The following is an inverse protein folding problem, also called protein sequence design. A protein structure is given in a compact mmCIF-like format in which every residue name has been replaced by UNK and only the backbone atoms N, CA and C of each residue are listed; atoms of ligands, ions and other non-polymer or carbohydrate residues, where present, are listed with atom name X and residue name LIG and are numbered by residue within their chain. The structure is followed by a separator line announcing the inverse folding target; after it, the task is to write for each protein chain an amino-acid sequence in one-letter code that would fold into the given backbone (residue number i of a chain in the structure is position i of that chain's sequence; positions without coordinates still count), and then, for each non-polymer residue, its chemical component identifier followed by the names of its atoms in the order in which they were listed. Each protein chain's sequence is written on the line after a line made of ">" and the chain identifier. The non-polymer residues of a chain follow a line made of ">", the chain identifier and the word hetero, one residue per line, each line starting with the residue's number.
data_IF_524941379259
#
_entry.id   IF_524941379259
#
_cell.length_a   1.000
_cell.length_b   1.000
_cell.length_c   1.000
_cell.angle_alpha   90.00
_cell.angle_beta   90.00
_cell.angle_gamma   90.00
#
_symmetry.space_group_name_H-M   'P 1'
#
loop_
_entity.id
_entity.type
_entity.pdbx_description
1 polymer ?
#
# COMPACT_ATOMS: atom_id res chain seq x y z
N UNK A 1 -14.85 -24.67 75.75
CA UNK A 1 -13.41 -24.98 74.61
C UNK A 1 -13.53 -24.17 73.79
N UNK A 2 -13.13 -22.75 73.55
CA UNK A 2 -13.24 -21.50 72.49
C UNK A 2 -12.13 -21.93 71.65
N UNK A 3 -12.82 -22.25 69.91
CA UNK A 3 -11.68 -21.89 69.17
C UNK A 3 -12.14 -20.69 68.39
N UNK A 4 -10.96 -19.73 68.40
CA UNK A 4 -11.08 -18.50 67.75
C UNK A 4 -10.52 -18.31 66.17
N UNK A 5 -11.76 -19.03 65.44
CA UNK A 5 -11.55 -18.68 64.44
C UNK A 5 -10.72 -16.76 63.47
N UNK A 6 -9.89 -16.88 62.99
CA UNK A 6 -8.82 -15.35 62.70
C UNK A 6 -8.96 -15.54 61.47
N UNK A 7 -10.30 -14.70 61.14
CA UNK A 7 -9.89 -14.16 59.82
C UNK A 7 -9.26 -13.60 58.84
N UNK A 8 -8.22 -14.31 58.08
CA UNK A 8 -7.20 -13.35 57.20
C UNK A 8 -8.15 -12.68 56.35
N UNK A 9 -7.63 -11.15 56.61
CA UNK A 9 -8.50 -10.35 55.00
C UNK A 9 -7.41 -10.31 54.01
N UNK A 10 -7.06 -11.12 53.32
CA UNK A 10 -6.08 -10.61 52.22
C UNK A 10 -6.55 -9.36 51.41
N UNK A 11 -5.72 -8.53 52.27
CA UNK A 11 -5.84 -7.10 51.00
C UNK A 11 -5.07 -7.18 49.92
N UNK A 12 -5.88 -7.48 48.83
CA UNK A 12 -5.23 -7.23 47.26
C UNK A 12 -5.37 -5.63 46.85
N UNK A 13 -3.75 -5.17 46.85
CA UNK A 13 -3.39 -3.87 47.03
C UNK A 13 -3.58 -4.42 44.74
N UNK A 14 -4.22 -3.90 44.31
CA UNK A 14 -4.55 -3.36 43.05
C UNK A 14 -3.45 -2.25 42.60
N UNK A 15 -2.15 -3.00 41.85
CA UNK A 15 -1.27 -1.64 41.64
C UNK A 15 -1.76 -1.21 40.25
N UNK A 16 -2.47 0.23 40.49
CA UNK A 16 -3.02 0.75 39.16
C UNK A 16 -1.18 1.03 38.56
N UNK A 17 -0.72 0.70 37.65
CA UNK A 17 0.69 1.38 36.74
C UNK A 17 0.12 2.13 36.22
N UNK A 18 0.96 3.54 36.51
CA UNK A 18 0.20 4.43 36.05
C UNK A 18 0.59 4.15 34.51
N UNK A 19 0.08 4.33 33.79
CA UNK A 19 0.45 4.29 32.35
C UNK A 19 1.54 6.34 32.07
N UNK A 20 2.97 5.83 31.84
CA UNK A 20 3.58 7.10 32.05
C UNK A 20 3.34 7.05 30.06
N UNK A 21 2.95 8.59 29.75
CA UNK A 21 2.93 8.97 28.45
C UNK A 21 4.54 8.61 27.82
N UNK A 22 4.24 7.85 27.17
CA UNK A 22 5.69 7.38 26.27
C UNK A 22 5.65 8.62 25.05
N UNK A 23 6.19 9.81 25.71
CA UNK A 23 6.63 10.50 24.90
C UNK A 23 7.02 9.83 23.30
N UNK A 24 6.52 10.59 22.72
CA UNK A 24 7.40 9.36 20.81
C UNK A 24 8.63 10.68 20.83
N UNK A 25 9.77 10.18 20.63
CA UNK A 25 10.69 10.92 20.49
C UNK A 25 10.59 11.63 18.59
N UNK A 26 10.70 12.33 18.55
CA UNK A 26 10.88 13.39 17.18
C UNK A 26 11.82 12.63 16.82
N UNK A 27 11.39 11.59 15.72
CA UNK A 27 12.71 10.86 14.38
C UNK A 27 12.78 12.50 12.90
N UNK A 28 14.15 12.61 13.27
CA UNK A 28 14.94 13.50 11.90
C UNK A 28 15.44 12.99 10.86
N UNK A 29 14.52 12.87 9.77
CA UNK A 29 15.41 11.93 8.98
C UNK A 29 16.14 13.44 7.87
N UNK A 30 16.98 13.76 7.84
CA UNK A 30 17.93 13.98 6.24
C UNK A 30 18.00 13.26 5.08
N UNK A 31 17.12 13.95 4.71
CA UNK A 31 17.32 13.42 2.71
C UNK A 31 18.76 14.19 2.22
N UNK A 32 19.49 13.56 0.90
CA UNK A 32 20.02 14.07 0.43
C UNK A 32 19.56 15.29 -0.96
N UNK A 33 18.18 15.08 -1.00
CA UNK A 33 17.56 16.14 -1.66
C UNK A 33 16.05 16.26 -0.97
N UNK A 34 15.49 17.40 -1.84
CA UNK A 34 13.95 17.78 -1.31
C UNK A 34 12.88 16.73 -1.85
N UNK A 35 12.31 16.08 -1.72
CA UNK A 35 11.41 15.45 -3.29
C UNK A 35 10.65 16.49 -4.26
N UNK A 36 10.29 15.52 -5.15
CA UNK A 36 9.71 17.03 -6.20
C UNK A 36 8.47 16.56 -6.20
N UNK A 37 7.59 15.76 -5.49
CA UNK A 37 6.68 15.53 -5.03
C UNK A 37 6.07 14.36 -3.84
N UNK A 38 5.07 14.46 -3.81
CA UNK A 38 4.10 13.60 -2.70
C UNK A 38 3.45 11.70 -3.56
N UNK A 39 3.08 12.53 -4.65
CA UNK A 39 2.64 10.94 -5.24
C UNK A 39 3.56 10.76 -5.91
N UNK A 40 3.83 9.17 -5.53
CA UNK A 40 5.31 8.40 -6.06
C UNK A 40 4.55 8.10 -7.83
N UNK A 41 3.79 8.08 -8.25
CA UNK A 41 3.80 7.14 -9.86
C UNK A 41 4.19 8.36 -10.80
N UNK A 42 4.64 9.72 -11.01
CA UNK A 42 4.78 10.32 -11.64
C UNK A 42 6.12 10.66 -11.50
N UNK A 43 6.94 10.22 -10.48
CA UNK A 43 8.85 11.00 -10.35
C UNK A 43 9.12 9.41 -10.53
N UNK A 44 10.49 9.78 -10.43
CA UNK A 44 11.83 9.05 -10.44
C UNK A 44 12.50 8.82 -9.52
N UNK A 45 12.58 10.65 -8.74
CA UNK A 45 13.60 10.01 -7.77
C UNK A 45 13.42 9.79 -6.01
N UNK A 46 14.74 8.72 -6.19
CA UNK A 46 14.51 7.87 -4.88
C UNK A 46 14.40 8.90 -3.18
N UNK A 47 14.58 10.22 -3.47
CA UNK A 47 14.14 10.97 -2.49
C UNK A 47 13.19 10.99 -2.06
N UNK A 48 11.89 11.17 -3.54
CA UNK A 48 10.54 11.27 -3.87
C UNK A 48 9.71 10.00 -3.08
N UNK A 49 10.13 8.95 -3.73
CA UNK A 49 9.87 7.31 -2.74
C UNK A 49 10.40 7.15 -1.53
N UNK A 50 11.34 7.67 -0.93
CA UNK A 50 11.23 8.03 0.72
C UNK A 50 10.71 8.67 1.43
N UNK A 51 10.06 9.99 0.71
CA UNK A 51 9.70 10.82 1.45
C UNK A 51 8.20 10.32 1.32
N UNK A 52 7.73 9.55 0.38
CA UNK A 52 5.99 9.30 0.17
C UNK A 52 5.95 7.49 -0.26
N UNK A 53 6.41 6.69 -0.75
CA UNK A 53 6.01 5.74 -1.15
C UNK A 53 6.46 4.79 -0.03
N UNK A 54 7.80 4.81 0.43
CA UNK A 54 7.63 4.26 1.07
C UNK A 54 7.28 4.37 2.84
N UNK A 55 7.08 5.29 3.49
CA UNK A 55 6.25 5.60 4.54
C UNK A 55 4.33 5.99 5.10
N UNK A 56 4.16 6.08 3.64
CA UNK A 56 2.46 6.65 3.01
C UNK A 56 1.85 5.52 2.36
N UNK A 57 2.44 5.01 1.15
CA UNK A 57 1.86 4.22 0.89
C UNK A 57 1.88 2.67 0.61
N UNK A 58 1.08 1.97 0.04
CA UNK A 58 1.10 0.50 0.31
C UNK A 58 0.86 -0.02 -1.30
N UNK A 59 1.73 -0.65 -2.00
CA UNK A 59 1.39 -1.57 -2.96
C UNK A 59 0.51 -3.05 -3.62
N UNK A 60 0.00 -3.39 -4.37
CA UNK A 60 -0.29 -4.59 -4.26
C UNK A 60 0.71 -5.96 -3.77
N UNK A 61 1.70 -5.73 -3.99
CA UNK A 61 2.83 -6.58 -3.84
C UNK A 61 3.82 -5.81 -3.16
N UNK A 62 5.03 -6.31 -2.95
CA UNK A 62 5.95 -5.77 -2.11
C UNK A 62 7.61 -6.40 -2.33
N UNK A 63 9.01 -5.68 -2.56
CA UNK A 63 10.00 -6.84 -2.25
C UNK A 63 10.38 -6.70 -0.68
N UNK A 64 10.31 -7.92 -0.36
CA UNK A 64 11.15 -8.52 0.88
C UNK A 64 12.01 -7.79 1.17
N UNK A 65 12.59 -7.27 2.46
CA UNK A 65 13.54 -5.84 2.50
C UNK A 65 15.18 -6.99 2.26
N UNK A 66 15.50 -6.37 1.77
CA UNK A 66 17.63 -6.51 1.10
C UNK A 66 17.06 -7.74 0.32
N UNK A 67 16.04 -8.58 -0.62
CA UNK A 67 15.95 -8.77 -1.43
C UNK A 67 15.20 -8.47 -2.59
N UNK A 68 15.04 -9.26 -3.66
CA UNK A 68 14.35 -9.28 -4.83
C UNK A 68 13.08 -10.04 -4.80
N UNK A 69 12.69 -10.97 -3.74
CA UNK A 69 11.68 -11.64 -3.58
C UNK A 69 10.52 -10.74 -3.70
N UNK A 70 9.26 -11.36 -4.03
CA UNK A 70 8.28 -10.34 -4.22
C UNK A 70 7.29 -11.06 -2.64
N UNK A 71 6.71 -10.73 -2.12
CA UNK A 71 6.25 -10.31 -1.01
C UNK A 71 4.64 -9.98 -0.94
N UNK A 72 3.70 -10.19 -0.30
CA UNK A 72 2.27 -9.78 -0.15
C UNK A 72 2.26 -8.42 0.34
N UNK A 73 1.41 -7.43 0.03
CA UNK A 73 1.34 -5.81 0.38
C UNK A 73 -0.38 -5.74 0.85
N UNK A 74 -0.89 -4.68 -0.33
CA UNK A 74 -2.35 -4.87 -0.33
C UNK A 74 -3.04 -6.11 -1.00
N UNK A 75 -2.35 -6.72 -1.51
CA UNK A 75 -2.98 -8.06 -1.93
C UNK A 75 -2.06 -9.08 -1.41
N UNK A 76 -3.19 -10.21 -0.37
CA UNK A 76 -2.77 -11.28 0.27
C UNK A 76 -2.63 -12.18 -0.23
N UNK A 77 -2.85 -12.74 -1.50
CA UNK A 77 -1.83 -13.81 -2.21
C UNK A 77 -2.35 -13.32 -4.03
N UNK A 78 -1.70 -14.46 -4.92
CA UNK A 78 -2.27 -14.08 -6.09
C UNK A 78 -2.09 -15.22 -7.09
N UNK A 79 -2.62 -15.36 -8.20
CA UNK A 79 -2.42 -16.49 -9.22
C UNK A 79 -1.92 -15.77 -10.57
N UNK A 80 -1.31 -16.68 -11.02
CA UNK A 80 -0.99 -16.39 -12.06
C UNK A 80 -2.09 -17.71 -13.58
N UNK A 81 -1.83 -17.45 -14.66
CA UNK A 81 -2.75 -18.31 -15.53
C UNK A 81 -1.36 -19.16 -15.75
N UNK A 82 -1.97 -19.94 -16.59
CA UNK A 82 -0.32 -21.31 -17.41
C UNK A 82 0.21 -20.36 -18.27
N UNK A 83 -0.52 -19.89 -19.13
CA UNK A 83 -0.08 -18.76 -20.38
C UNK A 83 0.98 -17.55 -19.64
N UNK A 84 0.67 -17.30 -18.34
CA UNK A 84 1.54 -15.80 -18.09
C UNK A 84 0.21 -14.34 -18.44
N UNK A 85 -0.76 -14.67 -18.86
CA UNK A 85 -1.16 -13.50 -19.37
C UNK A 85 -2.24 -12.94 -18.41
N UNK A 86 -2.70 -13.45 -17.57
CA UNK A 86 -3.57 -13.24 -16.26
C UNK A 86 -2.85 -13.12 -15.12
N UNK A 87 -3.50 -12.50 -14.13
CA UNK A 87 -2.96 -12.49 -13.05
C UNK A 87 -4.03 -11.43 -12.04
N UNK A 88 -4.86 -12.61 -11.27
CA UNK A 88 -5.96 -12.83 -10.14
C UNK A 88 -5.60 -12.38 -9.15
N UNK A 89 -5.07 -10.89 -8.21
CA UNK A 89 -4.89 -10.59 -6.75
C UNK A 89 -6.11 -10.33 -6.09
N UNK A 90 -5.92 -10.96 -4.85
CA UNK A 90 -6.91 -11.30 -3.74
C UNK A 90 -6.51 -10.20 -2.97
N UNK A 91 -7.39 -9.50 -2.39
CA UNK A 91 -6.81 -8.25 -2.02
C UNK A 91 -6.97 -8.17 -0.18
N UNK A 92 -6.57 -7.94 0.89
CA UNK A 92 -6.98 -7.67 2.00
C UNK A 92 -8.03 -6.58 2.21
N UNK A 93 -9.09 -7.37 2.90
CA UNK A 93 -10.29 -6.81 3.52
C UNK A 93 -10.27 -5.84 4.80
N UNK A 94 -11.37 -4.67 4.59
CA UNK A 94 -11.02 -4.19 6.19
C UNK A 94 -9.85 -2.94 6.37
N UNK A 95 -8.73 -2.44 4.87
CA UNK A 95 -7.56 -1.77 4.85
C UNK A 95 -8.37 -0.25 4.83
N UNK A 96 -8.12 0.24 6.33
CA UNK A 96 -8.75 1.72 6.16
C UNK A 96 -7.73 2.41 5.24
N UNK A 97 -8.29 3.88 5.00
CA UNK A 97 -7.77 4.72 4.39
C UNK A 97 -7.55 5.93 5.75
N UNK A 98 -6.30 6.81 5.43
CA UNK A 98 -6.35 7.55 6.92
C UNK A 98 -7.17 8.67 6.45
N UNK A 99 -7.75 9.31 7.18
CA UNK A 99 -8.41 10.22 7.65
C UNK A 99 -7.98 11.79 8.45
N UNK A 100 -8.23 12.88 7.92
CA UNK A 100 -7.85 14.18 8.13
C UNK A 100 -9.09 15.04 8.13
N UNK A 101 -8.29 16.17 8.88
CA UNK A 101 -8.96 17.72 8.92
C UNK A 101 -9.99 17.77 7.39
N UNK A 102 -9.26 17.40 6.27
CA UNK A 102 -9.79 17.78 4.58
C UNK A 102 -10.04 16.87 4.26
N UNK A 103 -10.20 15.51 4.47
CA UNK A 103 -10.51 14.42 3.96
C UNK A 103 -10.53 13.31 5.15
N UNK A 104 -11.85 12.97 4.46
CA UNK A 104 -13.29 11.15 5.18
C UNK A 104 -13.08 10.22 4.42
N UNK A 105 -12.60 9.09 4.66
CA UNK A 105 -12.41 8.16 3.90
C UNK A 105 -14.30 7.38 4.01
N UNK A 106 -14.94 7.38 2.54
CA UNK A 106 -16.79 6.79 2.98
C UNK A 106 -16.48 5.36 3.05
N UNK A 107 -15.62 4.63 2.39
CA UNK A 107 -15.40 3.21 2.39
C UNK A 107 -13.75 2.92 2.78
N UNK A 108 -13.93 1.77 3.00
CA UNK A 108 -12.67 1.26 2.83
C UNK A 108 -11.67 0.82 1.62
N UNK A 109 -10.65 0.54 1.16
CA UNK A 109 -9.86 0.05 0.17
C UNK A 109 -10.80 -0.85 -0.24
N UNK A 110 -10.76 -1.07 -1.71
CA UNK A 110 -11.06 -2.16 -2.81
C UNK A 110 -10.72 -2.57 -3.84
N UNK A 111 -11.07 -3.02 -4.62
CA UNK A 111 -10.85 -3.03 -6.08
C UNK A 111 -10.65 -2.04 -7.26
N UNK A 112 -11.95 -0.87 -6.80
CA UNK A 112 -11.84 -0.09 -7.33
C UNK A 112 -10.72 1.29 -7.25
N UNK A 113 -9.94 1.19 -6.23
CA UNK A 113 -9.06 1.92 -6.22
C UNK A 113 -7.64 1.38 -6.89
N UNK A 114 -7.76 0.02 -6.78
CA UNK A 114 -6.33 -0.23 -8.09
C UNK A 114 -6.66 0.13 -9.10
N UNK A 115 -8.11 -0.34 -10.00
CA UNK A 115 -8.44 0.16 -11.07
C UNK A 115 -8.07 1.58 -11.48
N UNK A 116 -8.50 2.08 -10.33
CA UNK A 116 -8.16 4.32 -10.42
C UNK A 116 -6.70 4.16 -10.39
N UNK A 117 -6.13 3.36 -9.82
CA UNK A 117 -4.64 3.53 -10.03
C UNK A 117 -4.34 3.76 -11.28
N UNK A 118 -4.31 2.49 -11.36
CA UNK A 118 -4.21 2.42 -12.66
C UNK A 118 -4.52 2.97 -14.08
N UNK A 119 -5.71 2.86 -14.25
CA UNK A 119 -6.56 3.78 -15.07
C UNK A 119 -5.97 4.83 -15.18
N UNK A 120 -5.76 6.12 -14.01
CA UNK A 120 -5.08 7.52 -14.46
C UNK A 120 -3.85 7.07 -15.33
N UNK A 121 -2.92 6.15 -15.03
CA UNK A 121 -1.89 6.30 -15.13
C UNK A 121 -1.78 5.61 -16.99
N UNK A 122 -3.10 5.05 -17.07
CA UNK A 122 -2.48 4.51 -18.67
C UNK A 122 -3.68 5.04 -19.36
N UNK A 123 -4.92 5.58 -19.45
CA UNK A 123 -5.88 6.37 -19.67
C UNK A 123 -5.70 8.21 -19.73
N UNK A 124 -5.73 8.09 -20.74
CA UNK A 124 -5.09 9.57 -21.03
C UNK A 124 -6.49 10.63 -20.73
N UNK A 125 -7.92 9.37 -21.41
CA UNK A 125 -8.70 10.56 -21.30
C UNK A 125 -10.02 10.75 -19.60
N UNK A 126 -8.84 9.87 -18.69
CA UNK A 126 -8.93 10.21 -17.45
C UNK A 126 -8.92 11.34 -16.71
N UNK A 127 -10.26 11.86 -16.08
CA UNK A 127 -9.82 13.26 -15.46
C UNK A 127 -8.66 13.13 -14.49
N UNK A 128 -7.73 12.64 -14.06
CA UNK A 128 -6.99 12.81 -12.88
C UNK A 128 -6.03 12.17 -13.66
N UNK A 129 -5.66 11.75 -14.82
CA UNK A 129 -4.41 12.17 -15.96
C UNK A 129 -3.16 12.75 -15.68
N UNK A 130 -4.04 13.80 -16.03
CA UNK A 130 -3.06 15.17 -16.06
C UNK A 130 -3.47 15.92 -15.32
N UNK A 131 -3.41 15.67 -13.54
CA UNK A 131 -4.19 16.35 -12.45
C UNK A 131 -2.97 17.41 -12.38
N UNK A 132 -1.97 17.49 -12.76
CA UNK A 132 -0.50 18.50 -12.72
C UNK A 132 -0.24 18.24 -14.01
N UNK A 133 -0.34 19.83 -14.63
CA UNK A 133 -0.16 20.06 -16.06
C UNK A 133 1.02 19.65 -16.16
N UNK A 134 1.60 19.26 -17.39
CA UNK A 134 2.68 18.51 -18.39
C UNK A 134 3.34 17.33 -17.26
N UNK A 135 2.50 16.70 -16.44
CA UNK A 135 2.34 15.04 -15.66
C UNK A 135 3.26 14.18 -16.92
N UNK A 136 3.95 13.13 -16.34
CA UNK A 136 4.16 11.84 -16.74
C UNK A 136 4.49 10.85 -16.15
N UNK A 137 4.32 9.71 -16.69
CA UNK A 137 4.48 8.65 -15.78
C UNK A 137 5.80 7.98 -16.39
N UNK A 138 6.69 8.24 -16.29
CA UNK A 138 8.26 7.77 -17.08
C UNK A 138 8.55 5.82 -16.46
N UNK A 139 8.03 5.86 -15.23
CA UNK A 139 8.60 4.55 -15.29
C UNK A 139 7.38 3.77 -15.92
N UNK A 140 6.12 4.29 -15.58
CA UNK A 140 5.17 3.29 -16.22
C UNK A 140 5.09 3.15 -17.74
N UNK A 141 5.60 3.83 -18.42
CA UNK A 141 5.84 4.21 -19.86
C UNK A 141 6.62 3.42 -19.98
N UNK A 142 8.46 4.03 -19.29
CA UNK A 142 9.48 3.23 -19.74
C UNK A 142 9.23 1.28 -19.35
N UNK A 143 8.68 1.27 -18.35
CA UNK A 143 8.29 -0.28 -18.18
C UNK A 143 7.17 -0.77 -19.21
N UNK A 144 7.12 -0.29 -20.56
CA UNK A 144 5.81 -0.39 -21.28
C UNK A 144 4.25 -0.80 -20.72
N UNK A 145 3.89 -0.49 -19.76
CA UNK A 145 3.15 -0.86 -19.00
C UNK A 145 1.33 -0.41 -20.15
N UNK A 146 1.56 0.96 -20.62
CA UNK A 146 0.58 0.86 -21.70
C UNK A 146 0.01 0.02 -22.49
N UNK A 147 0.89 -0.54 -23.12
CA UNK A 147 1.29 -1.56 -24.02
C UNK A 147 1.17 -3.11 -23.98
N UNK A 148 1.29 -3.38 -22.30
CA UNK A 148 1.49 -4.93 -21.89
C UNK A 148 0.08 -4.60 -21.03
N UNK A 149 -0.14 -3.91 -20.56
CA UNK A 149 -1.63 -4.12 -19.69
C UNK A 149 -2.68 -3.99 -21.25
N UNK A 150 -3.23 -5.09 -21.01
CA UNK A 150 -4.50 -4.98 -21.65
C UNK A 150 -5.78 -4.47 -21.33
N UNK A 151 -5.90 -5.08 -19.77
CA UNK A 151 -7.06 -4.57 -18.85
C UNK A 151 -6.90 -4.64 -17.48
N UNK A 152 -7.31 -4.18 -16.40
CA UNK A 152 -7.41 -4.18 -14.91
C UNK A 152 -8.92 -4.31 -15.08
N UNK A 153 -9.52 -5.37 -14.57
CA UNK A 153 -10.33 -5.97 -14.10
C UNK A 153 -11.33 -5.85 -12.71
N UNK A 154 -12.06 -5.59 -12.18
CA UNK A 154 -13.12 -5.98 -10.85
C UNK A 154 -13.60 -7.39 -11.22
N UNK A 155 -13.15 -8.05 -9.98
CA UNK A 155 -13.78 -9.51 -10.45
C UNK A 155 -15.03 -9.41 -9.18
N UNK A 156 -14.52 -9.05 -8.02
CA UNK A 156 -15.67 -8.58 -6.69
C UNK A 156 -14.50 -7.61 -5.88
N UNK A 157 -14.96 -7.02 -4.89
CA UNK A 157 -14.57 -5.88 -3.86
C UNK A 157 -13.38 -6.25 -3.55
N UNK A 158 -13.02 -7.46 -3.36
CA UNK A 158 -11.97 -7.77 -2.90
C UNK A 158 -10.74 -8.79 -4.04
N UNK A 159 -11.12 -8.59 -5.27
CA UNK A 159 -10.15 -9.38 -6.36
C UNK A 159 -10.12 -8.44 -7.29
N UNK A 160 -8.98 -8.12 -7.98
CA UNK A 160 -8.67 -7.72 -8.76
C UNK A 160 -8.00 -8.61 -10.16
N UNK A 161 -8.22 -8.61 -11.29
CA UNK A 161 -7.45 -9.51 -12.54
C UNK A 161 -6.79 -8.10 -13.53
N UNK A 162 -5.50 -8.56 -13.55
CA UNK A 162 -4.61 -7.92 -15.02
C UNK A 162 -5.01 -8.52 -15.66
N UNK A 163 -4.97 -8.64 -17.00
CA UNK A 163 -4.71 -9.42 -18.06
C UNK A 163 -3.94 -8.54 -19.08
N UNK A 164 -3.20 -9.41 -19.59
CA UNK A 164 -1.51 -8.93 -20.31
C UNK A 164 -2.00 -9.00 -21.93
N UNK A 165 -1.29 -8.25 -22.84
CA UNK A 165 -1.32 -8.53 -24.43
C UNK A 165 -0.31 -9.85 -24.46
N UNK A 166 1.14 -9.53 -23.94
CA UNK A 166 1.85 -10.95 -23.89
C UNK A 166 2.46 -11.39 -22.52
N UNK A 167 3.03 -12.55 -22.06
CA UNK A 167 3.54 -12.56 -21.29
C UNK A 167 4.95 -12.20 -20.67
N UNK A 168 4.99 -11.57 -19.67
CA UNK A 168 5.94 -10.61 -18.72
C UNK A 168 6.61 -11.36 -17.52
N UNK A 169 8.19 -11.80 -17.80
CA UNK A 169 8.49 -12.51 -16.55
C UNK A 169 8.82 -11.24 -15.65
N UNK A 170 9.08 -9.84 -15.86
CA UNK A 170 9.22 -9.01 -14.75
C UNK A 170 7.81 -8.37 -13.68
N UNK A 171 6.78 -8.85 -14.34
CA UNK A 171 5.70 -8.19 -14.08
C UNK A 171 5.14 -7.88 -12.70
N UNK A 172 5.60 -8.90 -11.77
CA UNK A 172 5.46 -8.52 -10.50
C UNK A 172 6.58 -8.03 -9.70
N UNK A 173 7.53 -8.16 -10.51
CA UNK A 173 8.69 -7.47 -10.00
C UNK A 173 8.03 -5.41 -10.41
N UNK A 174 7.54 -5.60 -11.56
CA UNK A 174 7.61 -3.98 -11.74
C UNK A 174 6.47 -3.68 -11.35
N UNK A 175 5.75 -3.91 -10.70
CA UNK A 175 4.41 -3.37 -9.52
C UNK A 175 4.55 -3.96 -8.67
N UNK A 176 5.64 -4.36 -7.65
CA UNK A 176 6.60 -3.91 -6.59
C UNK A 176 7.20 -2.89 -6.55
N UNK A 177 7.49 -2.16 -7.29
CA UNK A 177 8.41 -0.95 -7.58
C UNK A 177 7.75 0.02 -6.85
N UNK A 178 8.13 1.23 -6.00
CA UNK A 178 7.01 2.29 -5.32
C UNK A 178 6.47 3.12 -6.27
N UNK A 179 7.28 3.09 -7.46
CA UNK A 179 6.29 3.83 -8.16
C UNK A 179 4.80 3.48 -8.34
N UNK A 180 4.81 2.03 -8.17
CA UNK A 180 3.34 1.17 -8.44
C UNK A 180 2.35 1.61 -7.34
N UNK A 181 2.73 2.00 -6.21
CA UNK A 181 1.87 2.11 -5.12
C UNK A 181 0.84 3.05 -5.39
#
# INVERSE_FOLDING_TARGET
>A
MNILTRSLLAASALALGAAVPVAAKTFVYCSEASPEGFDPAPYTAGTTFDASAHPVYNRLVEFKKGTTEVEPGLAESWEVSEDGLEYTFHLRKGVKWQSNDVFTPTRDFNADDVIFSYDRQGNKDNPWHEYIAGITYEYYTAMEMPSLIKSVEKVDDNTVKFVLNRPEAPFMANIAMPVAS
#
